data_IF_021968427552
#
_entry.id   IF_021968427552
#
_cell.length_a   1.000
_cell.length_b   1.000
_cell.length_c   1.000
_cell.angle_alpha   90.00
_cell.angle_beta   90.00
_cell.angle_gamma   90.00
#
_symmetry.space_group_name_H-M   'P 1'
#
loop_
_entity.id
_entity.type
_entity.pdbx_description
1 polymer ?
#
# COMPACT_ATOMS: atom_id res chain seq x y z
N UNK A 1 -3.92 19.90 29.42
CA UNK A 1 -4.65 18.97 28.20
C UNK A 1 -5.37 18.06 29.13
N UNK A 2 -6.71 17.70 29.15
CA UNK A 2 -7.73 16.99 29.43
C UNK A 2 -7.55 15.59 28.74
N UNK A 3 -6.83 14.58 29.08
CA UNK A 3 -6.91 13.07 28.67
C UNK A 3 -8.01 13.23 28.18
N UNK A 4 -8.89 12.37 27.23
CA UNK A 4 -10.17 12.32 26.92
C UNK A 4 -10.06 10.63 26.88
N UNK A 5 -10.51 10.05 28.00
CA UNK A 5 -10.82 8.59 28.18
C UNK A 5 -11.55 8.31 26.93
N UNK A 6 -10.69 6.92 26.21
CA UNK A 6 -11.49 6.62 24.84
C UNK A 6 -12.53 5.77 25.74
N UNK A 7 -13.82 5.94 25.18
CA UNK A 7 -14.79 4.95 25.68
C UNK A 7 -14.19 3.81 25.21
N UNK A 8 -14.22 2.91 25.95
CA UNK A 8 -13.75 1.75 25.34
C UNK A 8 -15.64 0.75 25.41
N UNK A 9 -15.29 0.65 24.06
CA UNK A 9 -16.76 0.22 23.39
C UNK A 9 -16.52 -1.28 23.56
N UNK A 10 -18.18 -1.43 24.11
CA UNK A 10 -18.06 -3.00 24.33
C UNK A 10 -17.98 -3.66 23.07
N UNK A 11 -16.97 -5.03 22.87
CA UNK A 11 -16.65 -5.59 21.97
C UNK A 11 -18.14 -6.42 21.64
N UNK A 12 -18.60 -6.40 20.30
CA UNK A 12 -18.97 -6.89 19.59
C UNK A 12 -18.94 -8.25 19.41
N UNK A 13 -19.72 -9.38 20.07
CA UNK A 13 -19.04 -10.92 19.45
C UNK A 13 -19.49 -11.27 18.26
N UNK A 14 -20.85 -10.76 18.09
CA UNK A 14 -21.13 -11.58 16.79
C UNK A 14 -20.58 -10.73 15.83
N UNK A 15 -19.96 -9.42 15.61
CA UNK A 15 -18.73 -9.47 14.68
C UNK A 15 -17.75 -9.51 15.03
N UNK A 16 -17.03 -10.06 16.21
CA UNK A 16 -16.09 -10.76 16.37
C UNK A 16 -15.96 -12.23 15.66
N UNK A 17 -16.61 -12.62 15.79
CA UNK A 17 -17.35 -14.30 15.16
C UNK A 17 -17.25 -14.21 13.79
N UNK A 18 -17.72 -13.00 13.34
CA UNK A 18 -17.57 -12.77 11.52
C UNK A 18 -16.53 -12.52 11.46
N UNK A 19 -15.53 -12.01 11.77
CA UNK A 19 -14.21 -11.54 11.42
C UNK A 19 -12.72 -12.45 11.89
N UNK A 20 -13.23 -13.60 13.06
CA UNK A 20 -12.43 -14.38 13.51
C UNK A 20 -12.41 -15.73 12.26
N UNK A 21 -10.92 -15.81 11.77
CA UNK A 21 -11.02 -16.84 11.16
C UNK A 21 -11.36 -18.78 11.71
N UNK A 22 -11.55 -19.13 10.61
CA UNK A 22 -11.83 -20.59 11.26
C UNK A 22 -10.95 -21.63 11.75
N UNK A 23 -9.24 -21.13 11.28
CA UNK A 23 -7.87 -21.51 12.04
C UNK A 23 -6.91 -20.66 11.16
N UNK A 24 -5.88 -20.84 11.98
CA UNK A 24 -4.68 -20.42 11.15
C UNK A 24 -3.23 -21.28 11.43
N UNK A 25 -2.84 -21.87 10.46
CA UNK A 25 -2.09 -22.66 10.31
C UNK A 25 -0.68 -21.90 10.26
N UNK A 26 0.42 -22.05 11.00
CA UNK A 26 1.62 -20.93 10.07
C UNK A 26 2.82 -21.81 9.83
N UNK A 27 3.12 -21.30 8.55
CA UNK A 27 4.65 -22.22 8.43
C UNK A 27 5.67 -21.51 8.19
N UNK A 28 6.58 -21.87 7.71
CA UNK A 28 8.02 -21.06 7.70
C UNK A 28 7.64 -20.16 6.71
N UNK A 29 7.47 -20.11 5.66
CA UNK A 29 7.08 -19.28 4.30
C UNK A 29 5.64 -18.53 3.97
N UNK A 30 4.26 -18.95 4.45
CA UNK A 30 3.14 -19.58 4.56
C UNK A 30 2.37 -19.08 5.80
N UNK A 31 1.03 -18.26 5.62
CA UNK A 31 0.35 -18.63 6.30
C UNK A 31 -1.40 -19.22 5.88
N UNK A 32 -2.11 -20.34 6.44
CA UNK A 32 -3.58 -20.87 6.35
C UNK A 32 -4.29 -20.10 7.41
N UNK A 33 -5.19 -18.97 6.33
CA UNK A 33 -6.19 -18.68 6.82
C UNK A 33 -7.36 -19.31 6.61
N UNK A 34 -8.01 -19.75 7.54
CA UNK A 34 -9.10 -21.09 6.86
C UNK A 34 -8.68 -21.45 5.68
N UNK A 35 -9.43 -21.31 4.41
CA UNK A 35 -9.50 -22.21 3.11
C UNK A 35 -8.53 -21.20 2.97
N UNK A 36 -8.21 -19.84 2.57
CA UNK A 36 -7.32 -19.35 2.40
C UNK A 36 -5.82 -19.65 2.57
N UNK A 37 -4.74 -19.59 1.30
CA UNK A 37 -3.22 -19.31 1.63
C UNK A 37 -2.72 -18.01 1.67
N UNK A 38 -1.71 -17.42 2.88
CA UNK A 38 -1.40 -16.26 2.23
C UNK A 38 -0.14 -16.66 2.42
N UNK A 39 1.04 -15.65 1.46
CA UNK A 39 2.28 -15.25 1.12
C UNK A 39 2.49 -13.80 2.02
N UNK A 40 3.36 -13.52 3.05
CA UNK A 40 3.66 -12.32 3.61
C UNK A 40 5.22 -12.10 2.78
N UNK A 41 5.34 -10.85 1.91
CA UNK A 41 6.63 -10.62 1.59
C UNK A 41 7.21 -9.00 1.94
N UNK A 42 8.16 -8.73 2.71
CA UNK A 42 8.59 -7.47 2.67
C UNK A 42 9.08 -6.57 1.60
N UNK A 43 9.44 -5.06 1.28
CA UNK A 43 10.81 -5.15 0.86
C UNK A 43 11.38 -4.65 1.08
N UNK A 44 12.83 -5.16 0.91
CA UNK A 44 14.04 -4.77 1.27
C UNK A 44 14.85 -4.43 0.99
N UNK A 45 15.12 -3.78 -0.54
CA UNK A 45 15.52 -2.78 -1.71
C UNK A 45 14.68 -2.01 -2.57
N UNK A 46 15.05 -1.08 -2.30
CA UNK A 46 14.23 0.06 -3.29
C UNK A 46 15.22 0.13 -4.27
N UNK A 47 14.78 0.80 -5.53
CA UNK A 47 15.41 1.58 -6.82
C UNK A 47 16.65 2.95 -5.77
N UNK A 48 17.99 3.24 -7.21
CA UNK A 48 18.09 4.45 -6.35
C UNK A 48 18.22 5.37 -6.99
N UNK A 49 16.89 5.88 -8.11
CA UNK A 49 16.10 7.05 -8.58
C UNK A 49 14.62 6.24 -8.97
N UNK A 50 13.74 7.32 -8.47
CA UNK A 50 12.43 7.07 -8.83
C UNK A 50 11.76 7.76 -10.04
N UNK A 51 10.76 7.67 -10.72
CA UNK A 51 9.99 8.59 -11.48
C UNK A 51 9.12 8.62 -11.21
N UNK A 52 7.99 9.70 -11.43
CA UNK A 52 6.52 9.64 -10.93
C UNK A 52 5.87 8.50 -11.24
N UNK A 53 4.55 8.03 -10.19
CA UNK A 53 4.16 7.00 -10.09
C UNK A 53 5.46 5.88 -10.08
N UNK A 54 5.97 5.39 -9.48
CA UNK A 54 6.70 4.31 -9.40
C UNK A 54 6.17 3.49 -8.47
N UNK A 55 5.44 3.60 -7.42
CA UNK A 55 4.36 2.56 -6.87
C UNK A 55 3.03 2.62 -6.95
N UNK A 56 2.29 3.49 -8.13
CA UNK A 56 1.31 3.27 -8.67
C UNK A 56 0.60 2.07 -8.35
N UNK A 57 1.68 0.90 -9.53
CA UNK A 57 0.56 -0.18 -9.61
C UNK A 57 0.55 -1.35 -8.52
N UNK A 58 1.29 -0.67 -7.19
CA UNK A 58 1.10 -1.38 -6.06
C UNK A 58 -0.15 -2.02 -5.47
N UNK A 59 -1.16 -1.30 -5.79
CA UNK A 59 -2.62 -1.14 -5.71
C UNK A 59 -3.32 -1.98 -6.55
N UNK A 60 -2.76 -2.48 -7.85
CA UNK A 60 -3.16 -3.29 -9.01
C UNK A 60 -3.34 -4.42 -8.91
N UNK A 61 -2.68 -4.88 -7.92
CA UNK A 61 -2.05 -6.13 -7.91
C UNK A 61 -3.40 -7.15 -7.31
N UNK A 62 -4.21 -8.28 -7.93
CA UNK A 62 -4.87 -8.62 -7.44
C UNK A 62 -4.63 -9.67 -6.52
N UNK A 63 -5.57 -9.76 -5.68
CA UNK A 63 -5.46 -11.32 -4.61
C UNK A 63 -4.36 -10.69 -3.33
N UNK A 64 -3.70 -9.28 -3.56
CA UNK A 64 -2.86 -8.85 -2.49
C UNK A 64 -3.17 -7.66 -1.84
N UNK A 65 -3.11 -7.45 -1.07
CA UNK A 65 -3.18 -6.73 0.23
C UNK A 65 -2.26 -5.87 0.41
N UNK A 66 -1.80 -4.30 0.69
CA UNK A 66 -0.61 -4.19 0.65
C UNK A 66 -0.66 -3.28 1.81
N UNK A 67 0.42 -3.10 2.69
CA UNK A 67 0.48 -2.14 4.06
C UNK A 67 1.76 -1.97 4.15
N UNK A 68 1.41 -0.49 4.25
CA UNK A 68 2.62 1.23 4.27
C UNK A 68 2.53 1.52 5.45
N UNK A 69 3.59 1.40 6.14
CA UNK A 69 3.96 2.03 7.73
C UNK A 69 5.04 3.14 7.34
N UNK A 70 4.53 4.06 7.56
CA UNK A 70 5.39 5.50 7.52
C UNK A 70 5.50 5.82 8.95
N UNK A 71 6.74 6.08 9.16
CA UNK A 71 7.10 6.41 10.54
C UNK A 71 8.35 7.78 10.47
N UNK A 72 8.39 8.23 11.26
CA UNK A 72 8.99 9.68 11.52
C UNK A 72 10.44 8.94 11.84
N UNK A 73 11.64 9.77 11.60
CA UNK A 73 12.49 9.72 12.08
C UNK A 73 12.89 10.20 13.77
N UNK A 74 13.15 9.54 14.61
CA UNK A 74 12.95 10.11 15.91
C UNK A 74 14.34 11.17 16.25
N UNK A 75 14.96 11.15 16.05
CA UNK A 75 16.59 11.50 16.08
C UNK A 75 16.83 11.67 14.81
N UNK A 76 16.88 12.55 13.80
CA UNK A 76 17.54 13.18 12.75
C UNK A 76 18.88 13.32 12.87
N UNK A 77 19.64 13.98 14.00
CA UNK A 77 20.79 14.11 14.51
C UNK A 77 21.72 13.37 14.52
N UNK A 78 21.38 11.74 14.96
CA UNK A 78 21.83 10.62 15.13
C UNK A 78 22.21 10.04 13.37
N UNK A 79 21.19 10.12 12.96
CA UNK A 79 21.07 9.43 11.56
C UNK A 79 22.04 9.88 10.56
N UNK A 80 22.10 11.41 10.66
CA UNK A 80 22.85 12.01 10.18
C UNK A 80 24.14 11.58 9.91
N UNK A 81 24.79 11.56 11.65
CA UNK A 81 25.80 11.25 11.94
C UNK A 81 26.22 9.40 11.76
N UNK A 82 25.05 8.89 11.81
CA UNK A 82 25.46 7.58 11.14
C UNK A 82 25.95 7.52 9.48
N UNK A 83 24.79 8.14 8.83
CA UNK A 83 25.29 7.72 7.78
C UNK A 83 26.85 8.72 7.17
N UNK A 84 27.02 9.73 7.88
CA UNK A 84 28.76 10.13 7.72
C UNK A 84 29.18 9.31 8.50
N UNK A 85 29.43 8.27 9.27
CA UNK A 85 30.25 7.45 9.23
C UNK A 85 30.30 6.51 8.54
N UNK A 86 29.14 6.08 8.15
CA UNK A 86 29.20 4.95 6.49
C UNK A 86 29.60 5.45 5.49
N UNK A 87 29.60 7.09 5.18
CA UNK A 87 30.27 7.19 4.42
C UNK A 87 32.11 7.60 4.10
N UNK A 88 31.79 7.93 5.43
CA UNK A 88 33.84 7.65 5.91
C UNK A 88 34.42 6.43 5.38
N UNK A 89 33.55 5.39 5.74
CA UNK A 89 33.66 4.19 5.28
C UNK A 89 33.67 3.72 4.04
N UNK A 90 32.62 4.08 2.88
CA UNK A 90 32.68 3.62 1.85
C UNK A 90 33.44 4.54 0.85
N UNK A 91 34.31 5.74 1.81
CA UNK A 91 35.31 6.34 0.79
C UNK A 91 36.34 5.89 0.95
N UNK A 92 36.83 5.11 2.38
CA UNK A 92 37.52 4.12 2.31
C UNK A 92 38.06 3.19 2.02
N UNK A 93 36.61 2.34 1.48
CA UNK A 93 36.70 1.27 0.15
C UNK A 93 37.06 1.56 -1.01
N UNK A 94 36.54 2.70 -1.44
CA UNK A 94 36.87 3.27 -2.64
C UNK A 94 38.49 3.70 -3.09
N UNK A 95 38.94 4.19 -2.35
CA UNK A 95 40.35 4.39 -2.22
C UNK A 95 41.43 3.33 -1.85
N UNK A 96 40.74 2.42 -1.20
CA UNK A 96 41.76 0.94 -1.28
C UNK A 96 41.83 -0.19 -2.22
N UNK A 97 40.33 -0.36 -2.26
CA UNK A 97 39.84 -1.43 -2.97
C UNK A 97 40.17 -1.40 -4.79
N UNK A 98 41.01 -2.55 -5.20
CA UNK A 98 41.44 -2.62 -6.58
C UNK A 98 40.29 -3.42 -7.26
N UNK A 99 39.54 -4.19 -6.77
CA UNK A 99 38.30 -4.18 -7.35
C UNK A 99 37.26 -3.26 -7.97
N UNK A 100 37.37 -2.98 -9.17
CA UNK A 100 36.51 -2.39 -10.15
C UNK A 100 35.07 -2.18 -9.63
N UNK A 101 34.22 -3.27 -9.50
CA UNK A 101 33.11 -3.80 -9.54
C UNK A 101 32.66 -3.07 -7.98
N UNK A 102 33.96 -3.60 -6.91
CA UNK A 102 33.31 -2.77 -5.66
C UNK A 102 33.57 -1.53 -5.56
N UNK A 103 34.61 -1.34 -6.37
CA UNK A 103 34.84 0.48 -6.45
C UNK A 103 33.45 1.66 -6.77
N UNK A 104 33.20 0.60 -7.82
CA UNK A 104 31.47 1.10 -8.74
C UNK A 104 30.38 1.38 -7.43
N UNK A 105 30.23 0.52 -6.56
CA UNK A 105 29.50 0.22 -5.91
C UNK A 105 29.58 1.17 -4.48
N UNK A 106 30.83 1.32 -3.95
CA UNK A 106 31.26 2.48 -3.33
C UNK A 106 31.20 3.69 -3.21
N UNK A 107 31.62 4.43 -4.92
CA UNK A 107 31.23 5.77 -5.75
C UNK A 107 29.39 5.84 -5.80
N UNK A 108 28.65 4.66 -5.54
CA UNK A 108 27.42 4.95 -5.85
C UNK A 108 26.85 4.85 -3.79
N UNK A 109 27.30 4.63 -3.07
CA UNK A 109 26.98 4.63 -1.87
C UNK A 109 27.30 6.04 -1.79
N UNK A 110 28.69 6.50 -1.73
CA UNK A 110 29.24 7.43 -1.59
C UNK A 110 28.23 8.99 -1.93
N UNK A 111 27.82 9.43 -3.68
CA UNK A 111 27.23 9.72 -4.02
C UNK A 111 25.69 9.77 -3.10
N UNK A 112 24.91 8.77 -2.97
CA UNK A 112 23.41 8.65 -2.35
C UNK A 112 23.92 8.84 -1.02
N UNK A 113 24.72 8.97 -0.16
CA UNK A 113 24.82 9.56 1.26
C UNK A 113 24.75 10.80 1.32
N UNK A 114 26.02 11.48 0.30
CA UNK A 114 26.16 12.77 0.39
C UNK A 114 25.19 13.67 -0.11
N UNK A 115 24.19 12.90 -1.09
CA UNK A 115 22.58 13.28 -1.50
C UNK A 115 21.78 13.63 -0.26
N UNK A 116 21.88 12.41 0.73
CA UNK A 116 20.74 12.36 2.04
C UNK A 116 21.46 13.65 2.68
N UNK A 117 22.55 13.51 3.07
CA UNK A 117 23.20 15.06 4.40
C UNK A 117 22.81 15.97 3.35
N UNK A 118 23.12 16.23 2.26
CA UNK A 118 22.46 17.66 1.84
C UNK A 118 21.57 17.82 1.55
N UNK A 119 20.32 16.82 0.99
CA UNK A 119 18.71 16.98 1.47
C UNK A 119 18.41 17.66 2.88
N UNK A 120 18.54 16.60 3.93
CA UNK A 120 18.91 17.07 5.36
C UNK A 120 19.10 18.59 5.94
N UNK A 121 20.15 18.19 5.72
CA UNK A 121 20.86 19.37 6.44
C UNK A 121 20.75 20.98 5.60
N UNK A 122 21.14 20.60 4.52
CA UNK A 122 20.78 22.22 3.25
C UNK A 122 19.34 22.98 3.13
N UNK A 123 19.00 21.32 2.39
CA UNK A 123 17.39 21.70 1.49
C UNK A 123 16.30 21.36 2.51
N UNK A 124 16.58 21.31 3.67
CA UNK A 124 15.78 20.64 4.65
C UNK A 124 14.67 20.05 4.33
N UNK A 125 14.67 18.80 3.47
CA UNK A 125 13.79 17.95 2.73
C UNK A 125 13.27 16.90 3.81
N UNK A 126 12.56 16.27 4.33
CA UNK A 126 11.97 15.75 5.30
C UNK A 126 12.18 14.67 4.85
N UNK A 127 12.87 13.50 5.74
CA UNK A 127 13.04 11.81 5.86
C UNK A 127 12.60 10.92 6.45
N UNK A 128 11.49 10.14 6.09
CA UNK A 128 10.94 8.83 7.35
C UNK A 128 11.38 7.76 6.44
N UNK A 129 10.85 6.88 7.62
CA UNK A 129 11.15 5.72 7.62
C UNK A 129 9.89 5.03 7.02
N UNK A 130 10.06 4.06 6.23
CA UNK A 130 9.19 3.06 5.30
C UNK A 130 9.11 1.88 5.13
N UNK A 131 8.03 1.29 5.84
CA UNK A 131 8.59 -0.34 5.67
C UNK A 131 6.82 -0.78 4.88
N UNK A 132 7.26 -1.38 4.01
CA UNK A 132 6.27 -1.74 2.81
C UNK A 132 6.10 -3.41 3.01
N UNK A 133 4.61 -3.95 3.43
CA UNK A 133 4.68 -5.44 3.44
C UNK A 133 3.15 -6.39 2.35
N UNK A 134 3.66 -6.65 1.56
CA UNK A 134 2.31 -7.50 0.37
C UNK A 134 2.09 -8.68 1.09
N UNK A 135 0.46 -9.38 1.29
CA UNK A 135 -0.19 -10.39 1.80
C UNK A 135 -0.39 -10.99 1.03
N UNK A 136 -0.03 -11.84 -0.13
CA UNK A 136 -0.35 -12.63 -1.23
C UNK A 136 -1.55 -13.49 -0.79
N UNK A 137 -2.71 -13.21 -1.47
CA UNK A 137 -3.78 -14.73 -1.55
C UNK A 137 -4.17 -15.58 -1.91
N UNK A 138 -4.79 -16.59 -2.01
CA UNK A 138 -4.50 -17.56 -3.19
C UNK A 138 -5.97 -18.91 -2.26
N UNK A 139 -7.12 -19.38 -3.65
CA UNK A 139 -7.67 -19.97 -2.79
C UNK A 139 -7.35 -21.70 -2.43
N UNK A 140 -6.67 -21.68 -3.71
CA UNK A 140 -5.88 -23.12 -4.05
C UNK A 140 -4.36 -23.45 -4.57
N UNK A 141 -3.82 -24.30 -4.32
CA UNK A 141 -2.40 -24.24 -4.63
C UNK A 141 -1.82 -23.83 -5.87
N UNK A 142 -2.67 -23.77 -7.00
CA UNK A 142 -2.52 -23.78 -8.26
C UNK A 142 -2.55 -21.77 -8.59
N UNK A 143 -3.49 -21.66 -7.88
CA UNK A 143 -3.78 -19.74 -8.13
C UNK A 143 -2.99 -19.02 -7.24
N UNK A 144 -2.92 -19.76 -6.07
CA UNK A 144 -1.97 -19.31 -5.13
C UNK A 144 -0.44 -19.16 -5.75
N UNK A 145 -0.01 -20.11 -6.26
CA UNK A 145 1.27 -20.03 -6.76
C UNK A 145 1.56 -19.07 -8.25
N UNK A 146 0.38 -18.70 -8.59
CA UNK A 146 0.67 -17.67 -10.03
C UNK A 146 0.08 -16.34 -9.47
N UNK A 147 -0.52 -16.22 -8.33
CA UNK A 147 -0.80 -14.82 -7.98
C UNK A 147 0.56 -14.51 -6.90
N UNK A 148 1.39 -15.46 -6.37
CA UNK A 148 2.89 -15.41 -6.03
C UNK A 148 3.55 -14.91 -7.14
N UNK A 149 3.28 -15.68 -8.18
CA UNK A 149 4.32 -14.95 -9.00
C UNK A 149 4.26 -13.88 -10.07
N UNK A 150 2.85 -13.47 -9.87
CA UNK A 150 2.43 -12.29 -10.33
C UNK A 150 2.57 -10.93 -9.42
N UNK A 151 3.01 -10.97 -8.04
CA UNK A 151 3.16 -10.51 -6.95
C UNK A 151 4.90 -10.04 -7.50
N UNK A 152 5.24 -11.02 -7.30
CA UNK A 152 6.69 -11.04 -7.54
C UNK A 152 7.40 -10.35 -8.44
N UNK A 153 6.68 -10.64 -10.16
CA UNK A 153 6.79 -9.97 -11.45
C UNK A 153 6.42 -8.46 -11.42
N UNK A 154 5.15 -7.95 -10.80
CA UNK A 154 5.17 -7.24 -10.85
C UNK A 154 6.10 -5.97 -9.69
N UNK A 155 6.33 -6.34 -8.38
CA UNK A 155 7.52 -6.03 -7.67
C UNK A 155 8.69 -5.57 -7.95
N UNK A 156 9.29 -6.60 -8.65
CA UNK A 156 10.63 -7.17 -9.55
C UNK A 156 10.38 -5.57 -10.46
N UNK A 157 9.27 -5.33 -11.60
CA UNK A 157 9.48 -4.31 -12.46
C UNK A 157 9.17 -2.95 -12.14
N UNK A 158 8.95 -3.06 -10.89
CA UNK A 158 8.90 -1.64 -10.06
C UNK A 158 10.29 -1.05 -9.43
N UNK A 159 11.40 -2.02 -9.42
CA UNK A 159 12.75 -2.21 -9.22
C UNK A 159 12.77 -2.41 -7.76
N UNK A 160 11.96 -2.92 -6.97
CA UNK A 160 11.89 -3.74 -5.91
C UNK A 160 12.21 -4.96 -5.29
N UNK A 161 12.65 -4.99 -4.24
CA UNK A 161 13.48 -6.59 -3.66
C UNK A 161 12.16 -6.90 -2.50
N UNK A 162 11.02 -7.66 -3.11
CA UNK A 162 10.42 -8.45 -1.85
C UNK A 162 11.14 -9.95 -1.51
N UNK A 163 11.35 -9.81 -0.27
CA UNK A 163 11.53 -11.30 0.65
C UNK A 163 10.84 -11.45 1.56
N UNK A 164 11.05 -12.70 1.87
CA UNK A 164 9.87 -13.51 2.47
C UNK A 164 10.53 -13.63 4.23
N UNK A 165 9.60 -12.69 5.24
CA UNK A 165 10.30 -13.10 6.61
C UNK A 165 9.92 -13.94 6.86
N UNK A 166 10.96 -15.79 7.10
CA UNK A 166 10.53 -17.01 7.38
C UNK A 166 11.09 -16.92 8.92
N UNK A 167 9.45 -17.98 9.03
CA UNK A 167 8.84 -18.50 10.48
C UNK A 167 8.69 -16.65 11.36
N UNK A 168 8.82 -15.80 10.78
CA UNK A 168 8.12 -14.53 11.12
C UNK A 168 7.01 -14.10 10.68
N UNK A 169 6.13 -15.04 9.78
CA UNK A 169 4.97 -14.98 9.00
C UNK A 169 4.00 -14.76 9.80
N UNK A 170 3.77 -15.11 11.30
CA UNK A 170 2.60 -14.72 12.11
C UNK A 170 3.07 -12.81 12.09
N UNK A 171 4.29 -12.09 12.07
CA UNK A 171 4.33 -10.92 12.61
C UNK A 171 4.14 -10.23 11.71
N UNK A 172 4.17 -10.63 9.92
CA UNK A 172 4.00 -9.67 9.00
C UNK A 172 2.81 -9.92 8.74
N UNK A 173 1.63 -11.57 9.18
CA UNK A 173 0.44 -11.03 8.80
C UNK A 173 -0.27 -10.12 9.83
N UNK A 174 0.22 -10.29 11.44
CA UNK A 174 -0.85 -8.56 11.76
C UNK A 174 -0.11 -7.58 11.52
N UNK A 175 0.76 -7.30 11.08
CA UNK A 175 1.66 -6.00 10.49
C UNK A 175 0.80 -5.65 9.18
N UNK A 176 -0.03 -6.73 8.64
CA UNK A 176 -0.87 -6.52 7.19
C UNK A 176 -2.11 -6.30 7.61
N UNK A 177 -2.50 -6.83 8.68
CA UNK A 177 -3.95 -6.72 9.50
C UNK A 177 -4.43 -5.22 9.65
N UNK A 178 -5.80 -5.32 9.31
CA UNK A 178 -6.42 -4.31 9.50
C UNK A 178 -6.61 -3.47 10.81
N UNK A 179 -5.91 -4.27 12.36
CA UNK A 179 -6.64 -3.68 13.68
C UNK A 179 -5.07 -3.41 14.01
N UNK A 180 -4.46 -2.53 12.73
CA UNK A 180 -3.59 -1.81 13.14
C UNK A 180 -2.55 -1.67 14.44
N UNK A 181 -1.63 -2.80 14.20
CA UNK A 181 -0.91 -2.63 15.64
C UNK A 181 0.76 -2.81 15.11
N UNK A 182 1.40 -1.84 14.98
CA UNK A 182 2.76 -1.39 14.79
C UNK A 182 3.22 -2.48 14.92
N UNK A 183 4.30 -3.91 14.43
CA UNK A 183 4.89 -4.25 14.70
C UNK A 183 6.53 -4.13 14.56
N UNK A 184 7.25 -3.85 15.65
CA UNK A 184 8.75 -3.93 15.71
C UNK A 184 9.36 -4.41 14.68
N UNK A 185 9.28 -6.00 14.89
CA UNK A 185 10.09 -6.72 14.51
C UNK A 185 10.38 -7.37 12.82
N UNK A 186 9.09 -6.43 12.37
CA UNK A 186 9.14 -6.41 11.01
C UNK A 186 9.76 -5.32 10.51
N UNK A 187 9.22 -4.44 11.06
CA UNK A 187 9.69 -3.36 11.05
C UNK A 187 10.98 -2.91 11.08
N UNK A 188 11.92 -3.52 11.49
CA UNK A 188 13.21 -3.66 11.99
C UNK A 188 13.77 -4.11 10.60
N UNK A 189 13.30 -5.24 10.03
CA UNK A 189 13.80 -5.63 9.12
C UNK A 189 13.45 -5.44 7.60
N UNK A 190 12.20 -4.36 7.96
CA UNK A 190 11.74 -4.16 6.00
C UNK A 190 11.88 -2.44 6.27
N UNK A 191 11.83 -1.90 7.38
CA UNK A 191 12.75 -0.49 7.23
C UNK A 191 13.45 0.26 6.34
N UNK A 192 12.82 1.11 5.68
CA UNK A 192 13.96 2.00 4.43
C UNK A 192 13.38 3.13 4.70
N UNK A 193 14.96 4.29 4.79
CA UNK A 193 14.64 5.58 4.82
C UNK A 193 14.78 6.25 3.57
N UNK A 194 14.09 6.83 3.05
CA UNK A 194 13.93 7.96 2.08
C UNK A 194 12.98 9.17 2.27
N UNK A 195 13.01 10.41 1.19
CA UNK A 195 12.83 11.32 1.77
C UNK A 195 11.66 11.09 1.09
N UNK A 196 10.89 11.54 2.23
CA UNK A 196 9.04 12.01 1.52
C UNK A 196 8.61 12.44 0.22
N UNK A 197 9.31 13.17 -0.34
CA UNK A 197 9.48 13.61 -1.70
C UNK A 197 9.58 11.82 -2.33
N UNK A 198 10.23 11.41 -2.27
CA UNK A 198 10.57 10.56 -3.39
C UNK A 198 9.32 9.38 -2.83
N UNK A 199 8.56 9.37 -1.51
CA UNK A 199 7.46 8.57 -1.11
C UNK A 199 6.60 8.96 -2.26
N UNK A 200 6.08 10.81 -2.05
CA UNK A 200 4.81 10.84 -2.60
C UNK A 200 5.06 10.99 -4.55
N UNK A 201 5.96 11.39 -4.49
CA UNK A 201 6.07 10.59 -6.33
C UNK A 201 6.00 9.64 -6.74
N UNK A 202 5.83 8.14 -5.55
CA UNK A 202 5.13 6.96 -5.93
C UNK A 202 3.61 6.64 -6.05
N UNK A 203 3.00 8.29 -5.94
CA UNK A 203 1.57 7.86 -5.80
C UNK A 203 1.13 6.88 -5.04
N UNK A 204 1.05 6.17 -3.99
CA UNK A 204 0.95 5.15 -3.68
C UNK A 204 -0.75 4.77 -3.10
N UNK A 205 -0.75 6.12 -2.91
CA UNK A 205 -2.28 6.32 -2.49
C UNK A 205 -3.74 7.26 -3.85
N UNK A 206 -3.26 7.07 -4.92
CA UNK A 206 -3.55 7.67 -5.86
C UNK A 206 -4.67 6.64 -6.75
N UNK A 207 -5.73 6.76 -6.16
CA UNK A 207 -7.03 5.86 -6.85
C UNK A 207 -7.86 6.56 -7.72
N UNK A 208 -7.92 6.17 -9.16
CA UNK A 208 -9.29 6.89 -9.85
C UNK A 208 -10.42 6.05 -9.18
N UNK A 209 -11.02 6.27 -8.19
CA UNK A 209 -12.35 6.16 -7.49
C UNK A 209 -12.68 7.15 -8.12
N UNK A 210 -14.18 6.84 -8.17
CA UNK A 210 -15.58 7.54 -8.47
C UNK A 210 -16.29 7.05 -7.19
N UNK A 211 -15.86 7.56 -5.90
CA UNK A 211 -16.60 7.12 -4.90
C UNK A 211 -16.81 9.40 -4.33
N UNK A 212 -18.22 9.26 -4.13
CA UNK A 212 -18.42 10.92 -4.09
C UNK A 212 -18.81 10.39 -2.16
N UNK A 213 -18.16 11.70 -1.74
CA UNK A 213 -18.81 12.09 -0.16
C UNK A 213 -19.99 11.50 0.41
N UNK A 214 -20.68 11.71 -0.66
CA UNK A 214 -22.38 11.01 -0.42
C UNK A 214 -22.64 10.31 -1.50
N UNK A 215 -23.28 9.57 -1.45
CA UNK A 215 -23.76 8.25 -2.80
C UNK A 215 -24.76 7.19 -2.94
N UNK A 216 -24.23 6.48 -3.62
CA UNK A 216 -24.78 4.94 -3.06
C UNK A 216 -23.55 4.08 -4.00
N UNK A 217 -23.74 2.81 -3.66
CA UNK A 217 -23.27 1.99 -4.13
C UNK A 217 -23.39 1.25 -5.98
N UNK A 218 -23.14 1.74 -6.96
CA UNK A 218 -23.13 1.18 -8.31
C UNK A 218 -22.56 -0.08 -8.40
N UNK A 219 -21.57 -0.43 -8.03
CA UNK A 219 -20.53 -1.27 -8.83
C UNK A 219 -18.99 -1.13 -8.05
N UNK A 220 -18.41 -1.95 -8.73
CA UNK A 220 -16.78 -2.12 -8.30
C UNK A 220 -16.04 -1.76 -10.32
N UNK A 221 -14.92 -1.39 -10.42
CA UNK A 221 -14.03 -0.88 -11.14
C UNK A 221 -13.34 -2.40 -11.96
N UNK A 222 -12.84 -2.07 -12.96
CA UNK A 222 -12.17 -3.78 -13.06
C UNK A 222 -10.87 -4.24 -12.41
N UNK A 223 -10.31 -2.90 -11.15
CA UNK A 223 -9.45 -2.93 -10.29
C UNK A 223 -9.89 -3.48 -9.04
N UNK A 224 -11.69 -3.49 -9.00
CA UNK A 224 -12.42 -4.39 -7.72
C UNK A 224 -12.47 -3.09 -6.83
N UNK A 225 -12.08 -1.87 -7.10
CA UNK A 225 -12.91 -0.63 -6.47
C UNK A 225 -14.06 0.11 -6.05
N UNK A 226 -14.36 0.80 -5.54
CA UNK A 226 -16.02 1.25 -4.99
C UNK A 226 -16.40 2.11 -6.02
N UNK A 227 -17.54 2.03 -6.89
CA UNK A 227 -18.14 3.08 -7.30
C UNK A 227 -19.13 3.24 -6.82
N UNK A 228 -18.87 4.47 -5.87
CA UNK A 228 -20.42 4.83 -5.46
C UNK A 228 -20.83 6.51 -5.78
N UNK A 229 -21.79 6.57 -6.31
CA UNK A 229 -21.85 8.47 -7.07
C UNK A 229 -23.50 8.53 -6.28
N UNK A 230 -23.07 9.79 -6.05
CA UNK A 230 -24.30 10.85 -6.07
C UNK A 230 -24.53 11.60 -6.80
N UNK A 231 -25.19 11.30 -8.15
CA UNK A 231 -26.47 12.35 -9.11
C UNK A 231 -26.17 13.48 -9.17
N UNK A 232 -26.70 13.92 -7.78
CA UNK A 232 -26.81 15.09 -7.12
C UNK A 232 -25.54 16.04 -6.80
N UNK A 233 -24.64 15.45 -6.62
CA UNK A 233 -22.86 16.26 -6.46
C UNK A 233 -23.30 17.24 -7.18
N UNK A 234 -23.10 17.95 -6.81
CA UNK A 234 -22.14 19.27 -7.88
C UNK A 234 -21.12 19.80 -7.75
N UNK A 235 -20.03 19.76 -8.36
CA UNK A 235 -18.64 20.37 -8.16
C UNK A 235 -18.43 21.25 -9.51
N UNK A 236 -16.90 21.42 -9.97
CA UNK A 236 -16.19 22.13 -10.49
C UNK A 236 -16.19 21.23 -12.08
N UNK A 237 -16.46 19.92 -11.96
CA UNK A 237 -16.25 18.92 -12.97
C UNK A 237 -17.75 18.17 -12.88
N UNK A 238 -18.56 18.59 -12.45
CA UNK A 238 -20.02 17.74 -12.49
C UNK A 238 -20.81 19.26 -12.30
N UNK A 239 -21.24 20.35 -13.10
CA UNK A 239 -21.95 21.36 -13.15
C UNK A 239 -23.56 20.83 -13.37
N UNK A 240 -24.06 19.78 -13.88
CA UNK A 240 -25.25 19.30 -13.99
C UNK A 240 -25.94 17.43 -13.51
N UNK A 241 -27.02 17.39 -12.85
CA UNK A 241 -27.47 15.61 -12.33
C UNK A 241 -27.75 14.94 -14.02
N UNK A 242 -27.69 15.07 -14.92
CA UNK A 242 -27.92 14.47 -16.06
C UNK A 242 -27.24 13.44 -16.16
N UNK A 243 -27.65 12.24 -16.73
CA UNK A 243 -27.25 10.88 -16.53
C UNK A 243 -27.54 10.30 -17.70
N UNK A 244 -26.68 10.27 -18.56
CA UNK A 244 -26.66 9.21 -19.80
C UNK A 244 -26.36 7.94 -20.14
N UNK A 245 -27.43 6.78 -20.08
CA UNK A 245 -27.18 5.55 -20.14
C UNK A 245 -26.96 4.83 -21.42
N UNK A 246 -25.58 4.26 -22.29
CA UNK A 246 -25.63 3.62 -23.36
C UNK A 246 -24.73 2.59 -23.49
N UNK A 247 -24.91 2.06 -24.10
CA UNK A 247 -24.38 0.26 -24.47
C UNK A 247 -25.24 -0.61 -25.41
N UNK A 248 -25.17 -1.96 -25.82
CA UNK A 248 -25.16 -2.67 -26.48
C UNK A 248 -26.65 -3.81 -26.35
N UNK A 249 -27.00 -4.31 -26.50
CA UNK A 249 -27.90 -4.92 -26.15
C UNK A 249 -27.34 -5.87 -24.91
N UNK A 250 -28.56 -6.75 -24.34
CA UNK A 250 -27.55 -8.05 -23.08
C UNK A 250 -26.80 -6.80 -21.95
N UNK A 251 -26.07 -5.76 -22.28
CA UNK A 251 -25.15 -5.35 -21.48
C UNK A 251 -25.17 -4.47 -20.22
N UNK A 252 -26.57 -4.77 -19.78
CA UNK A 252 -27.24 -4.74 -18.82
C UNK A 252 -27.89 -3.01 -18.21
N UNK A 253 -27.38 -2.37 -19.31
CA UNK A 253 -28.26 -0.75 -19.02
C UNK A 253 -29.81 -0.82 -18.16
N UNK A 254 -30.55 -1.79 -18.69
CA UNK A 254 -32.04 -1.71 -17.68
C UNK A 254 -31.69 -2.21 -16.31
N UNK A 255 -30.30 -2.98 -15.92
CA UNK A 255 -30.15 -3.40 -14.78
C UNK A 255 -29.97 -1.88 -13.77
N UNK A 256 -28.39 -1.07 -14.52
CA UNK A 256 -28.24 0.27 -13.81
C UNK A 256 -28.97 1.10 -13.64
N UNK A 257 -30.37 1.14 -14.69
CA UNK A 257 -31.47 2.39 -14.92
C UNK A 257 -32.30 2.13 -13.65
N UNK A 258 -32.19 0.37 -12.92
CA UNK A 258 -33.41 -0.02 -11.87
C UNK A 258 -32.41 0.44 -10.70
N UNK A 259 -31.26 -0.08 -10.82
CA UNK A 259 -30.36 0.04 -9.32
C UNK A 259 -30.25 1.75 -8.99
N UNK A 260 -29.85 2.26 -9.97
CA UNK A 260 -29.94 4.21 -9.89
C UNK A 260 -31.40 4.82 -9.40
N UNK A 261 -32.38 4.21 -9.59
CA UNK A 261 -34.08 4.77 -9.59
C UNK A 261 -34.06 3.87 -8.00
N UNK A 262 -33.76 2.93 -7.98
CA UNK A 262 -34.54 2.11 -6.65
C UNK A 262 -33.51 3.16 -5.45
N UNK A 263 -32.45 3.06 -5.75
CA UNK A 263 -31.54 3.92 -4.68
C UNK A 263 -31.70 5.42 -4.15
N UNK A 264 -32.35 6.36 -6.03
CA UNK A 264 -33.09 7.13 -5.30
C UNK A 264 -33.98 7.73 -4.95
N UNK A 265 -34.91 6.45 -5.28
CA UNK A 265 -36.54 5.97 -4.26
C UNK A 265 -35.86 6.21 -2.85
N UNK A 266 -35.58 5.06 -2.23
CA UNK A 266 -34.73 4.87 -0.81
C UNK A 266 -34.14 6.34 -0.38
N UNK A 267 -33.62 6.80 -0.84
CA UNK A 267 -33.17 8.52 -0.66
C UNK A 267 -34.59 9.59 -0.64
N UNK A 268 -35.54 9.25 -0.59
CA UNK A 268 -36.72 10.00 -0.88
C UNK A 268 -36.64 11.06 -2.10
N UNK A 269 -36.26 10.95 -3.24
CA UNK A 269 -36.27 11.74 -4.30
C UNK A 269 -37.28 11.13 -5.46
N UNK A 270 -37.98 12.20 -5.77
CA UNK A 270 -39.35 11.56 -6.84
C UNK A 270 -38.55 10.94 -8.13
N UNK A 271 -39.34 9.79 -8.46
CA UNK A 271 -39.32 9.24 -9.56
C UNK A 271 -40.30 9.50 -10.15
N UNK A 272 -40.38 9.63 -11.87
CA UNK A 272 -41.09 9.89 -12.74
C UNK A 272 -40.96 9.43 -13.95
N UNK A 273 -41.35 7.57 -14.62
CA UNK A 273 -40.91 7.36 -15.95
C UNK A 273 -41.96 7.49 -16.30
N UNK A 274 -41.82 8.03 -18.19
CA UNK A 274 -42.58 8.71 -18.73
C UNK A 274 -42.59 7.47 -19.73
#
# INVERSE_FOLDING_TARGET
MKTKEIEIMPINQELLALITPQGIELKHNKVQLGEYQHKLQYVSGYPSAVNVGWLLNLKDIPNTTVSLVIAPIENVQEYVEGISKGLTTDKNIYNTTNNEALKTQAEFKIRSAEKIIKDITVDNIPYVNVSFVSNTIGENDNNFSENCRTVRNKIAGMGLKARVPAFTQEKALRQSSPYDTYYQDITKISNKTMSLEALFLGLPFSGSGLVDVEGYYLGTDEDGRMIAVSPFFKGNDRTNSNIVIEGSSGSGKSFLAKKIMLNEWLNRYKNFCN
#
